data_IF_177556790562
#
_entry.id   IF_177556790562
#
_cell.length_a   1.000
_cell.length_b   1.000
_cell.length_c   1.000
_cell.angle_alpha   90.00
_cell.angle_beta   90.00
_cell.angle_gamma   90.00
#
_symmetry.space_group_name_H-M   'P 1'
#
loop_
_entity.id
_entity.type
_entity.pdbx_description
1 polymer ?
#
# COMPACT_ATOMS: atom_id res chain seq x y z
N UNK A 1 23.41 6.66 -7.91
CA UNK A 1 24.04 5.60 -8.84
C UNK A 1 22.98 4.90 -9.37
N UNK A 2 22.20 5.17 -10.19
CA UNK A 2 20.88 4.70 -10.47
C UNK A 2 20.76 4.20 -11.81
N UNK A 3 22.23 3.66 -12.10
CA UNK A 3 22.67 2.77 -13.72
C UNK A 3 22.35 1.08 -13.67
N UNK A 4 22.24 0.12 -12.75
CA UNK A 4 22.94 -1.13 -12.42
C UNK A 4 21.65 -2.06 -11.95
N UNK A 5 19.61 -1.63 -11.85
CA UNK A 5 19.09 -2.22 -10.85
C UNK A 5 18.26 -2.90 -12.47
N UNK A 6 17.56 -1.99 -13.19
CA UNK A 6 16.96 -3.06 -14.67
C UNK A 6 17.92 -3.92 -14.84
N UNK A 7 19.21 -4.39 -15.06
CA UNK A 7 19.84 -5.10 -15.82
C UNK A 7 19.39 -6.79 -15.68
N UNK A 8 18.65 -7.16 -14.54
CA UNK A 8 18.24 -8.54 -14.14
C UNK A 8 16.28 -8.56 -14.33
N UNK A 9 15.96 -7.95 -15.04
CA UNK A 9 14.37 -8.50 -15.28
C UNK A 9 14.72 -8.91 -16.54
N UNK A 10 13.48 -10.66 -16.64
CA UNK A 10 13.32 -10.48 -17.90
C UNK A 10 12.13 -11.18 -18.29
N UNK A 11 11.61 -11.19 -19.83
CA UNK A 11 10.43 -11.62 -19.77
C UNK A 11 10.67 -13.10 -20.31
N UNK A 12 9.95 -14.27 -20.18
CA UNK A 12 10.25 -15.78 -20.56
C UNK A 12 8.52 -16.54 -20.87
N UNK A 13 8.98 -17.14 -21.96
CA UNK A 13 7.97 -18.42 -22.12
C UNK A 13 8.37 -19.46 -21.63
N UNK A 14 7.42 -19.71 -20.69
CA UNK A 14 7.80 -20.98 -19.85
C UNK A 14 6.22 -21.75 -20.16
N UNK A 15 6.30 -23.11 -20.69
CA UNK A 15 5.10 -23.96 -19.99
C UNK A 15 3.96 -22.90 -20.98
N UNK A 16 4.27 -22.53 -22.16
CA UNK A 16 3.16 -21.69 -22.88
C UNK A 16 2.22 -20.29 -22.64
N UNK A 17 3.27 -20.03 -20.91
CA UNK A 17 2.63 -18.68 -20.63
C UNK A 17 4.12 -17.83 -20.15
N UNK A 18 3.75 -16.27 -20.64
CA UNK A 18 4.69 -15.90 -20.38
C UNK A 18 4.54 -15.23 -18.48
N UNK A 19 6.46 -15.03 -18.41
CA UNK A 19 6.84 -14.67 -16.94
C UNK A 19 7.77 -14.11 -17.16
N UNK A 20 7.79 -12.88 -16.10
CA UNK A 20 8.86 -12.03 -15.32
C UNK A 20 9.59 -12.76 -14.25
N UNK A 21 10.52 -12.75 -15.16
CA UNK A 21 11.59 -12.83 -14.07
C UNK A 21 13.03 -11.92 -13.52
N UNK A 22 12.79 -11.47 -12.13
CA UNK A 22 13.16 -10.63 -11.21
C UNK A 22 14.42 -11.10 -10.72
N UNK A 23 15.64 -10.65 -10.46
CA UNK A 23 17.01 -11.15 -10.03
C UNK A 23 17.31 -10.29 -9.09
N UNK A 24 17.07 -9.81 -7.93
CA UNK A 24 18.47 -9.20 -7.16
C UNK A 24 19.53 -9.36 -6.01
N UNK A 25 20.50 -9.16 -5.90
CA UNK A 25 21.46 -9.30 -4.74
C UNK A 25 20.81 -8.10 -3.86
N UNK A 26 20.82 -8.40 -2.39
CA UNK A 26 20.66 -7.89 -1.51
C UNK A 26 21.86 -7.71 -0.70
N UNK A 27 21.89 -6.86 0.54
CA UNK A 27 22.90 -6.85 1.66
C UNK A 27 22.28 -7.10 2.61
N UNK A 28 22.12 -8.63 3.06
CA UNK A 28 21.34 -9.00 3.82
C UNK A 28 21.43 -10.67 4.69
N UNK A 29 21.97 -11.48 5.16
CA UNK A 29 21.83 -12.62 5.90
C UNK A 29 20.56 -13.69 4.88
N UNK A 30 20.76 -14.68 4.34
CA UNK A 30 19.17 -15.19 3.55
C UNK A 30 18.20 -15.43 4.90
N UNK A 31 18.50 -15.44 5.76
CA UNK A 31 17.45 -15.87 7.38
C UNK A 31 17.24 -14.38 7.36
N UNK A 32 17.37 -13.44 7.49
CA UNK A 32 16.81 -12.43 7.26
C UNK A 32 15.49 -12.14 6.43
N UNK A 33 16.35 -12.17 4.72
CA UNK A 33 15.63 -11.65 3.46
C UNK A 33 14.42 -13.54 3.61
N UNK A 34 14.26 -14.55 4.03
CA UNK A 34 13.56 -15.57 4.26
C UNK A 34 12.46 -14.25 5.19
N UNK A 35 12.43 -14.23 6.56
CA UNK A 35 11.57 -13.47 7.33
C UNK A 35 10.90 -12.88 6.68
N UNK A 36 11.93 -11.66 5.21
CA UNK A 36 10.81 -10.70 4.73
C UNK A 36 10.18 -11.03 3.70
N UNK A 37 10.40 -12.36 3.15
CA UNK A 37 9.68 -12.89 2.31
C UNK A 37 8.66 -13.86 2.67
N UNK A 38 8.49 -14.59 3.98
CA UNK A 38 7.63 -15.51 4.04
C UNK A 38 6.86 -14.96 5.33
N UNK A 39 6.92 -13.92 5.66
CA UNK A 39 5.94 -13.63 7.09
C UNK A 39 4.55 -12.64 6.36
N UNK A 40 3.39 -13.08 6.31
CA UNK A 40 2.39 -11.97 5.92
C UNK A 40 2.80 -10.24 5.91
N UNK A 41 3.02 -10.16 7.64
CA UNK A 41 3.22 -8.84 7.95
C UNK A 41 4.37 -8.02 7.42
N UNK A 42 5.50 -9.08 7.04
CA UNK A 42 6.67 -8.45 6.68
C UNK A 42 6.49 -7.99 5.32
N UNK A 43 5.69 -9.30 4.06
CA UNK A 43 5.94 -8.93 2.62
C UNK A 43 4.94 -7.60 2.62
N UNK A 44 3.77 -7.43 3.59
CA UNK A 44 2.75 -6.90 3.01
C UNK A 44 3.88 -5.12 3.36
N UNK A 45 4.43 -4.87 4.37
CA UNK A 45 5.19 -3.74 4.53
C UNK A 45 6.26 -3.36 3.78
N UNK A 46 6.83 -4.19 2.70
CA UNK A 46 7.33 -3.65 1.85
C UNK A 46 6.84 -3.96 0.28
N UNK A 47 5.99 -5.01 0.08
CA UNK A 47 5.74 -5.63 -1.31
C UNK A 47 3.89 -5.48 -1.04
N UNK A 48 3.48 -4.70 -2.26
CA UNK A 48 1.95 -4.49 -2.66
C UNK A 48 1.07 -4.44 -1.20
N UNK A 49 0.85 -3.45 -0.45
CA UNK A 49 0.32 -3.05 1.07
C UNK A 49 -1.06 -3.33 0.84
N UNK A 50 -2.06 -3.73 -0.03
CA UNK A 50 -3.34 -3.82 0.04
C UNK A 50 -3.66 -5.20 -0.06
N UNK A 51 -4.84 -5.70 0.82
CA UNK A 51 -5.20 -6.78 1.16
C UNK A 51 -4.30 -8.51 1.58
N UNK A 52 -4.76 -9.48 1.37
CA UNK A 52 -4.30 -10.47 2.57
C UNK A 52 -3.06 -11.02 1.49
N UNK A 53 -2.22 -11.19 2.13
CA UNK A 53 -1.29 -12.25 1.61
C UNK A 53 -1.33 -13.91 1.74
N UNK A 54 -1.22 -14.86 1.00
CA UNK A 54 -2.01 -15.99 1.40
C UNK A 54 -1.03 -17.30 0.99
N UNK A 55 -0.22 -18.17 1.59
CA UNK A 55 1.00 -18.86 1.17
C UNK A 55 0.05 -19.96 0.28
N UNK A 56 0.51 -19.88 -1.16
CA UNK A 56 -0.14 -21.32 -1.79
C UNK A 56 -0.38 -22.56 -1.09
N UNK A 57 0.10 -22.92 -0.53
CA UNK A 57 -0.25 -24.52 0.40
C UNK A 57 -1.48 -23.96 1.51
N UNK A 58 -1.52 -22.51 1.60
CA UNK A 58 -2.96 -22.49 2.60
C UNK A 58 -4.20 -22.24 1.64
N UNK A 59 -3.70 -22.19 0.71
CA UNK A 59 -5.03 -21.69 -0.75
C UNK A 59 -5.92 -23.50 -0.60
N UNK A 60 -5.16 -24.10 -0.73
CA UNK A 60 -5.86 -25.59 -1.17
C UNK A 60 -6.86 -25.60 -0.01
N UNK A 61 -6.07 -25.16 1.45
CA UNK A 61 -7.25 -25.51 2.75
C UNK A 61 -8.34 -24.75 2.74
N UNK A 62 -8.06 -23.39 2.04
CA UNK A 62 -9.42 -22.49 2.11
C UNK A 62 -10.40 -22.60 1.16
N UNK A 63 -9.95 -22.93 -0.26
CA UNK A 63 -10.73 -23.39 -1.04
C UNK A 63 -11.32 -24.36 -1.56
N UNK A 64 -11.54 -25.46 -0.36
CA UNK A 64 -11.67 -26.73 -0.63
C UNK A 64 -11.45 -27.54 -2.28
N UNK A 65 -10.06 -27.20 -2.50
CA UNK A 65 -10.24 -27.75 -4.25
C UNK A 65 -8.98 -28.36 -4.53
N UNK A 66 -8.74 -29.26 -5.48
CA UNK A 66 -7.06 -29.47 -5.88
C UNK A 66 -6.89 -28.53 -6.78
N UNK A 67 -6.42 -27.60 -6.88
CA UNK A 67 -6.12 -26.98 -7.55
C UNK A 67 -3.98 -27.43 -8.24
N UNK A 68 -3.72 -27.46 -9.27
CA UNK A 68 -2.95 -28.19 -9.87
C UNK A 68 -1.90 -27.29 -8.89
N UNK A 69 -0.79 -28.05 -8.57
CA UNK A 69 0.25 -28.59 -8.07
C UNK A 69 1.44 -26.95 -7.51
N UNK A 70 1.12 -26.53 -6.97
CA UNK A 70 2.15 -25.10 -6.51
C UNK A 70 2.30 -25.15 -4.98
N UNK A 71 3.38 -25.23 -4.60
CA UNK A 71 4.08 -25.35 -3.12
C UNK A 71 4.76 -24.40 -2.37
N UNK A 72 4.92 -24.27 -1.51
CA UNK A 72 5.74 -23.57 -0.10
C UNK A 72 6.92 -24.74 -0.64
N UNK A 73 8.07 -24.38 -1.00
CA UNK A 73 9.44 -25.12 -1.36
C UNK A 73 9.59 -25.75 0.14
N UNK A 74 11.49 -25.43 -0.38
CA UNK A 74 12.21 -25.66 0.58
C UNK A 74 13.02 -24.69 1.23
N UNK A 75 11.68 -24.34 2.78
CA UNK A 75 13.08 -23.45 3.76
C UNK A 75 14.34 -23.43 4.12
N UNK A 76 15.00 -22.67 3.91
CA UNK A 76 14.60 -21.57 3.43
C UNK A 76 15.23 -20.39 2.04
N UNK A 77 14.96 -21.59 1.56
CA UNK A 77 15.19 -21.28 -0.57
C UNK A 77 14.05 -20.91 -1.15
N UNK A 78 12.63 -21.41 -0.81
CA UNK A 78 11.58 -21.09 -2.16
C UNK A 78 10.23 -20.92 -1.19
N UNK A 79 9.22 -20.15 -1.72
CA UNK A 79 8.15 -19.59 -1.12
C UNK A 79 7.68 -19.20 -2.37
N UNK A 80 6.04 -19.69 -2.46
CA UNK A 80 5.27 -18.69 -3.47
C UNK A 80 3.64 -18.69 -2.78
N UNK A 81 3.86 -17.11 -3.21
CA UNK A 81 2.36 -16.49 -2.61
C UNK A 81 1.20 -16.03 -3.60
N UNK A 82 0.38 -16.03 -3.48
CA UNK A 82 -0.77 -15.36 -4.24
C UNK A 82 -1.49 -14.42 -3.36
N UNK A 83 -2.01 -13.22 -4.52
CA UNK A 83 -2.59 -12.10 -4.13
C UNK A 83 -3.42 -11.64 -4.80
N UNK A 84 -4.94 -11.63 -4.72
CA UNK A 84 -5.84 -11.10 -6.10
C UNK A 84 -5.80 -11.87 -7.38
N UNK A 85 -5.50 -13.55 -6.89
CA UNK A 85 -5.53 -14.28 -8.05
C UNK A 85 -3.61 -14.48 -8.37
N UNK A 86 -3.09 -12.93 -8.06
CA UNK A 86 -1.85 -13.23 -8.79
C UNK A 86 -0.98 -13.92 -7.77
N UNK A 87 0.12 -14.57 -9.28
CA UNK A 87 1.16 -15.62 -7.93
C UNK A 87 2.41 -15.19 -8.09
N UNK A 88 3.03 -15.00 -7.35
CA UNK A 88 4.44 -14.67 -6.84
C UNK A 88 5.03 -15.47 -6.08
N UNK A 89 6.32 -15.99 -6.86
CA UNK A 89 7.06 -17.43 -7.07
C UNK A 89 8.82 -16.71 -6.54
N UNK A 90 9.12 -16.59 -4.88
CA UNK A 90 10.35 -16.36 -4.46
C UNK A 90 11.73 -17.66 -4.65
N UNK A 91 12.35 -17.45 -5.14
CA UNK A 91 13.56 -18.34 -4.58
C UNK A 91 15.06 -17.34 -4.24
N UNK A 92 15.71 -17.98 -3.03
CA UNK A 92 16.37 -17.40 -2.32
C UNK A 92 17.90 -18.46 -2.40
N UNK A 93 18.73 -17.65 -2.65
CA UNK A 93 20.31 -18.65 -2.72
C UNK A 93 20.97 -17.29 -2.18
N UNK A 94 22.00 -18.03 -1.26
CA UNK A 94 23.12 -17.28 -0.28
C UNK A 94 24.22 -17.68 -0.90
N UNK A 95 25.16 -16.11 -1.25
CA UNK A 95 25.96 -15.31 -1.96
C UNK A 95 27.19 -14.95 -1.09
N UNK A 96 27.89 -15.71 -0.13
CA UNK A 96 28.37 -14.55 0.97
C UNK A 96 27.59 -13.76 1.93
N UNK A 97 28.19 -12.46 1.75
CA UNK A 97 27.39 -11.62 2.75
C UNK A 97 25.99 -11.10 2.21
N UNK A 98 25.84 -11.57 0.68
CA UNK A 98 24.44 -11.33 0.14
C UNK A 98 23.07 -12.21 -0.36
N UNK A 99 22.13 -11.70 -0.11
CA UNK A 99 21.33 -13.25 -0.57
C UNK A 99 20.95 -12.75 -2.26
N UNK A 100 20.74 -13.59 -2.91
CA UNK A 100 20.29 -13.24 -4.66
C UNK A 100 18.80 -14.21 -4.15
N UNK A 101 18.27 -12.67 -4.48
CA UNK A 101 16.35 -12.84 -4.27
C UNK A 101 16.27 -12.94 -6.25
N UNK A 102 15.00 -14.05 -6.36
CA UNK A 102 14.84 -14.14 -7.39
C UNK A 102 13.03 -14.06 -7.78
N UNK A 103 12.60 -13.40 -7.71
CA UNK A 103 11.13 -13.55 -8.15
C UNK A 103 10.34 -13.83 -9.45
N UNK A 104 9.46 -14.75 -9.34
CA UNK A 104 8.91 -14.93 -10.66
C UNK A 104 7.35 -14.67 -10.74
N UNK A 105 6.85 -13.60 -11.68
CA UNK A 105 5.47 -12.97 -11.78
C UNK A 105 4.82 -13.70 -13.34
N UNK A 106 3.71 -14.57 -13.57
CA UNK A 106 3.18 -15.15 -14.37
C UNK A 106 2.90 -13.75 -14.95
N UNK A 107 2.31 -13.43 -16.12
CA UNK A 107 1.48 -12.48 -17.11
C UNK A 107 0.85 -13.18 -17.90
N UNK A 108 -0.80 -12.48 -17.93
CA UNK A 108 -1.67 -12.94 -18.92
C UNK A 108 -1.10 -12.91 -20.22
N UNK A 109 -0.79 -11.60 -20.88
CA UNK A 109 -0.68 -11.12 -21.73
C UNK A 109 1.03 -10.55 -22.14
N UNK A 110 1.16 -11.14 -22.82
CA UNK A 110 2.86 -10.53 -22.82
C UNK A 110 2.99 -8.75 -23.24
N UNK A 111 1.88 -8.18 -24.30
CA UNK A 111 1.96 -6.93 -23.83
C UNK A 111 1.90 -6.33 -22.43
N UNK A 112 1.37 -6.87 -21.66
CA UNK A 112 1.24 -6.52 -20.34
C UNK A 112 2.73 -6.44 -19.47
N UNK A 113 3.43 -7.09 -19.99
CA UNK A 113 4.54 -8.02 -19.19
C UNK A 113 5.78 -6.30 -19.31
N UNK A 114 5.60 -5.33 -19.80
CA UNK A 114 6.00 -4.02 -19.74
C UNK A 114 5.47 -3.19 -18.44
N UNK A 115 4.39 -3.30 -18.50
CA UNK A 115 3.67 -2.54 -17.14
C UNK A 115 3.69 -3.14 -16.01
N UNK A 116 3.10 -4.12 -15.94
CA UNK A 116 3.43 -5.64 -14.81
C UNK A 116 5.15 -5.40 -14.51
N UNK A 117 6.23 -5.58 -15.41
CA UNK A 117 7.44 -5.37 -14.63
C UNK A 117 7.91 -3.91 -13.93
N UNK A 118 7.58 -2.50 -14.76
CA UNK A 118 7.67 -1.93 -13.80
C UNK A 118 7.26 -1.86 -12.29
N UNK A 119 5.42 -2.23 -12.11
CA UNK A 119 4.82 -2.35 -10.61
C UNK A 119 5.54 -3.18 -10.12
N UNK A 120 6.06 -4.44 -10.23
CA UNK A 120 6.57 -5.41 -9.49
C UNK A 120 7.90 -4.79 -8.70
N UNK A 121 9.21 -4.42 -9.89
CA UNK A 121 10.11 -3.67 -10.13
C UNK A 121 10.39 -2.68 -8.87
N UNK A 122 8.97 -1.55 -9.03
CA UNK A 122 9.04 -0.54 -7.92
C UNK A 122 9.01 -1.11 -6.58
N UNK A 123 8.14 -2.18 -6.41
CA UNK A 123 8.14 -2.67 -4.88
C UNK A 123 9.00 -3.48 -4.63
N UNK A 124 10.10 -4.54 -5.91
CA UNK A 124 11.39 -4.86 -5.27
C UNK A 124 12.25 -3.74 -4.90
N UNK A 125 12.04 -2.48 -5.47
CA UNK A 125 13.42 -1.55 -4.67
C UNK A 125 13.13 -0.67 -3.46
N UNK A 126 11.94 -1.51 -2.97
CA UNK A 126 11.87 -1.39 -1.43
C UNK A 126 12.21 -2.17 -0.31
N UNK A 127 12.89 -3.43 -1.06
CA UNK A 127 13.39 -4.19 -0.34
C UNK A 127 14.50 -4.54 0.72
N UNK A 128 15.67 -3.71 -0.12
CA UNK A 128 16.68 -3.39 0.07
C UNK A 128 16.78 -2.47 1.58
N UNK A 129 16.24 -1.60 1.35
CA UNK A 129 15.92 -0.14 2.20
C UNK A 129 15.21 -0.92 3.74
N UNK A 130 14.19 -1.70 3.82
CA UNK A 130 13.19 -2.35 4.66
C UNK A 130 14.27 -3.47 5.31
N UNK A 131 14.88 -4.36 4.46
CA UNK A 131 15.98 -5.14 5.19
C UNK A 131 17.16 -4.49 5.85
N UNK A 132 17.35 -2.92 5.54
CA UNK A 132 18.31 -1.87 6.23
C UNK A 132 17.63 -1.48 7.56
N UNK A 133 16.30 -1.90 7.76
CA UNK A 133 15.26 -1.28 8.80
C UNK A 133 15.43 0.35 8.51
N UNK A 134 14.75 1.18 7.28
CA UNK A 134 14.65 2.10 6.79
C UNK A 134 12.83 1.90 7.24
N UNK A 135 12.29 2.84 7.63
CA UNK A 135 11.11 3.06 7.55
C UNK A 135 10.53 3.73 5.87
N UNK A 136 9.57 2.59 5.77
CA UNK A 136 9.17 2.84 4.21
C UNK A 136 7.75 3.75 4.84
N UNK A 137 7.69 4.65 4.48
CA UNK A 137 6.35 5.52 3.97
C UNK A 137 5.83 4.99 3.00
N UNK A 138 4.45 4.72 3.15
CA UNK A 138 3.11 4.36 2.17
C UNK A 138 3.40 5.00 0.52
N UNK A 139 3.80 4.53 0.16
CA UNK A 139 4.03 4.84 -1.98
C UNK A 139 3.56 6.76 -1.75
N UNK A 140 4.84 7.27 -1.72
CA UNK A 140 4.42 8.69 -1.47
C UNK A 140 4.15 8.64 -3.38
N UNK A 141 3.16 9.98 -4.26
CA UNK A 141 2.83 9.99 -5.30
C UNK A 141 3.72 9.25 -6.24
N UNK A 142 2.97 8.00 -6.95
CA UNK A 142 3.58 7.83 -8.13
C UNK A 142 3.99 8.69 -9.57
N UNK A 143 5.22 8.48 -9.75
CA UNK A 143 5.89 9.66 -10.63
C UNK A 143 5.81 8.85 -11.76
N UNK A 144 4.73 9.73 -12.71
CA UNK A 144 3.95 8.69 -13.75
C UNK A 144 5.18 9.10 -14.93
N UNK A 145 5.78 10.19 -14.70
CA UNK A 145 7.09 10.41 -16.00
C UNK A 145 7.78 9.44 -15.50
N UNK A 146 8.63 9.06 -14.71
CA UNK A 146 9.55 7.86 -14.21
C UNK A 146 8.48 6.25 -14.52
N UNK A 147 7.30 6.11 -14.13
CA UNK A 147 6.68 4.92 -14.34
C UNK A 147 6.82 4.77 -15.85
N UNK A 148 6.59 5.81 -16.73
CA UNK A 148 6.15 6.28 -18.31
C UNK A 148 7.33 5.65 -18.97
N UNK A 149 8.76 6.35 -18.18
CA UNK A 149 10.48 5.82 -18.90
C UNK A 149 10.64 4.31 -18.76
N UNK A 150 9.82 3.97 -17.73
CA UNK A 150 10.71 1.99 -16.91
C UNK A 150 9.47 1.67 -18.05
N UNK A 151 8.52 1.42 -18.20
CA UNK A 151 7.42 0.78 -19.35
C UNK A 151 8.34 0.89 -20.69
N UNK A 152 8.64 2.06 -21.08
CA UNK A 152 9.24 2.03 -22.10
C UNK A 152 10.56 1.46 -22.67
N UNK A 153 11.44 1.23 -21.18
CA UNK A 153 12.50 0.72 -20.98
C UNK A 153 12.17 -0.87 -21.38
N UNK A 154 11.20 -1.59 -20.45
CA UNK A 154 11.08 -2.48 -20.35
C UNK A 154 10.42 -3.09 -21.73
N UNK A 155 9.15 -2.18 -22.02
CA UNK A 155 8.79 -2.88 -23.85
C UNK A 155 10.20 -3.28 -24.46
N UNK A 156 10.86 -1.96 -24.80
CA UNK A 156 12.27 -2.62 -25.82
C UNK A 156 13.35 -3.47 -25.33
N UNK A 157 13.08 -3.88 -24.33
CA UNK A 157 14.18 -4.42 -23.25
C UNK A 157 13.61 -5.83 -23.47
N UNK A 158 12.14 -6.21 -23.59
CA UNK A 158 11.40 -7.68 -23.81
C UNK A 158 10.71 -7.59 -25.08
N UNK A 159 11.29 -6.66 -26.32
CA UNK A 159 10.73 -6.93 -27.12
C UNK A 159 9.61 -6.61 -28.30
N UNK A 160 8.33 -5.90 -27.08
CA UNK A 160 7.06 -5.71 -27.02
C UNK A 160 6.94 -4.37 -27.60
N UNK A 161 5.55 -3.90 -27.78
CA UNK A 161 4.90 -2.89 -28.19
C UNK A 161 4.70 -2.17 -26.61
N UNK A 162 5.47 -0.78 -26.36
CA UNK A 162 4.87 -0.30 -25.23
C UNK A 162 3.37 0.49 -24.85
N UNK A 163 2.52 0.25 -26.32
CA UNK A 163 1.30 1.06 -26.22
C UNK A 163 0.52 0.63 -25.08
N UNK A 164 0.08 -0.44 -24.62
CA UNK A 164 -0.96 -0.80 -23.60
C UNK A 164 -0.42 -0.08 -22.49
N UNK A 165 0.99 -0.67 -21.96
CA UNK A 165 1.18 0.21 -20.60
C UNK A 165 1.78 1.51 -20.78
N UNK A 166 1.81 2.46 -21.40
CA UNK A 166 1.07 3.94 -22.02
C UNK A 166 -0.33 3.91 -22.13
N UNK A 167 -1.08 3.47 -22.63
CA UNK A 167 -2.43 3.47 -21.93
C UNK A 167 -2.97 3.79 -20.56
N UNK A 168 -2.12 2.68 -19.92
CA UNK A 168 -2.73 2.55 -18.46
C UNK A 168 -2.25 4.16 -17.67
N UNK A 169 -0.94 4.41 -18.26
CA UNK A 169 -0.31 6.07 -17.75
C UNK A 169 -0.89 6.94 -18.06
N UNK A 170 -1.70 7.03 -19.03
CA UNK A 170 -2.34 8.39 -19.83
C UNK A 170 -3.81 7.86 -18.77
N UNK A 171 -4.10 7.12 -18.81
CA UNK A 171 -5.73 6.79 -18.05
C UNK A 171 -5.14 7.00 -16.25
N UNK A 172 -4.28 6.88 -15.77
CA UNK A 172 -4.11 7.37 -14.33
C UNK A 172 -4.14 8.59 -14.63
N UNK A 173 -2.85 9.01 -15.57
CA UNK A 173 -3.10 10.86 -15.53
C UNK A 173 -4.48 11.92 -15.57
N UNK A 174 -5.16 10.98 -16.59
CA UNK A 174 -6.44 11.75 -16.71
C UNK A 174 -7.57 11.20 -15.84
N UNK A 175 -7.02 10.39 -14.64
CA UNK A 175 -8.01 10.24 -13.55
C UNK A 175 -7.78 11.33 -12.43
N UNK A 176 -5.96 11.61 -12.23
CA UNK A 176 -5.08 12.82 -11.34
C UNK A 176 -5.91 13.49 -11.91
N UNK A 177 -6.57 14.25 -12.86
CA UNK A 177 -6.66 15.64 -13.71
C UNK A 177 -7.94 15.50 -13.73
N UNK A 178 -8.39 14.95 -13.84
CA UNK A 178 -9.90 14.78 -13.10
C UNK A 178 -10.37 14.47 -11.72
N UNK A 179 -9.80 13.95 -11.36
CA UNK A 179 -9.96 14.25 -9.69
C UNK A 179 -9.34 15.76 -8.98
N UNK A 180 -8.10 16.14 -9.40
CA UNK A 180 -7.90 17.63 -9.47
C UNK A 180 -8.81 19.08 -9.90
N UNK A 181 -9.89 18.65 -10.47
CA UNK A 181 -10.57 19.82 -11.69
C UNK A 181 -12.21 19.03 -10.69
N UNK A 182 -12.13 17.93 -10.18
CA UNK A 182 -13.37 17.44 -9.66
C UNK A 182 -13.19 18.84 -8.52
N UNK A 183 -14.56 19.31 -7.87
CA UNK A 183 -14.98 19.99 -6.72
C UNK A 183 -14.07 18.87 -5.86
N UNK A 184 -13.60 19.44 -4.26
CA UNK A 184 -13.37 18.82 -3.73
C UNK A 184 -14.05 17.09 -3.13
N UNK A 185 -13.74 15.83 -3.58
CA UNK A 185 -15.35 14.76 -3.15
C UNK A 185 -16.27 15.35 -2.41
N UNK A 186 -17.22 15.72 -2.64
CA UNK A 186 -18.38 15.85 -1.52
C UNK A 186 -18.61 14.65 -1.29
N UNK A 187 -18.49 13.55 -0.76
CA UNK A 187 -18.88 12.69 -0.32
C UNK A 187 -20.17 13.10 0.46
N UNK A 188 -21.13 12.84 -0.37
CA UNK A 188 -22.47 12.85 0.07
C UNK A 188 -22.89 11.89 0.81
N UNK A 189 -22.57 10.82 2.29
CA UNK A 189 -23.40 10.49 2.95
C UNK A 189 -24.88 9.98 2.74
N UNK A 190 -24.95 8.60 3.09
CA UNK A 190 -26.95 7.89 2.59
C UNK A 190 -27.34 8.25 4.17
N UNK A 191 -27.84 9.76 3.84
CA UNK A 191 -29.30 9.61 4.67
C UNK A 191 -29.14 8.87 5.83
N UNK A 192 -29.23 7.70 5.69
CA UNK A 192 -29.06 6.87 6.88
C UNK A 192 -27.41 6.92 7.35
N UNK A 193 -26.56 6.77 6.79
CA UNK A 193 -25.22 7.05 7.77
C UNK A 193 -24.72 8.43 8.14
N UNK A 194 -25.93 9.78 7.85
CA UNK A 194 -25.78 10.69 8.17
C UNK A 194 -26.72 10.85 9.51
N UNK A 195 -27.89 10.25 9.64
CA UNK A 195 -28.21 9.76 10.55
C UNK A 195 -28.21 8.99 11.90
N UNK A 196 -27.16 8.00 11.53
CA UNK A 196 -26.24 7.54 12.56
C UNK A 196 -25.36 8.05 12.98
N UNK A 197 -24.77 8.80 12.04
CA UNK A 197 -23.41 9.47 12.78
C UNK A 197 -23.90 11.03 13.25
N UNK A 198 -24.97 11.40 13.36
CA UNK A 198 -25.57 12.30 14.34
C UNK A 198 -26.10 11.87 15.54
N UNK A 199 -26.84 10.71 15.44
CA UNK A 199 -27.42 9.45 16.56
C UNK A 199 -26.15 9.91 17.70
N UNK A 200 -24.84 9.24 17.19
CA UNK A 200 -23.48 9.20 17.83
C UNK A 200 -22.90 10.13 18.01
N UNK A 201 -23.05 11.40 17.59
CA UNK A 201 -22.35 12.40 17.90
C UNK A 201 -23.18 13.16 19.18
N UNK A 202 -24.52 13.05 19.20
CA UNK A 202 -25.10 13.91 19.96
C UNK A 202 -25.24 13.20 21.41
N UNK A 203 -25.22 12.02 21.33
CA UNK A 203 -24.96 10.83 22.64
C UNK A 203 -23.87 11.07 23.52
N UNK A 204 -22.38 11.20 22.42
CA UNK A 204 -20.82 11.28 23.06
C UNK A 204 -21.08 13.09 23.58
N UNK A 205 -21.42 14.34 23.02
CA UNK A 205 -21.44 15.42 23.64
C UNK A 205 -21.92 15.85 24.47
N UNK A 206 -23.43 14.87 24.55
CA UNK A 206 -24.41 14.91 26.24
C UNK A 206 -23.46 14.47 27.14
N UNK A 207 -22.73 12.98 26.94
CA UNK A 207 -22.03 12.29 27.89
C UNK A 207 -20.35 13.33 28.06
N UNK A 208 -19.99 14.03 27.22
CA UNK A 208 -18.57 14.65 27.43
C UNK A 208 -18.94 16.25 27.79
N UNK A 209 -20.20 16.97 28.45
CA UNK A 209 -20.51 18.37 27.77
C UNK A 209 -19.80 19.08 28.91
N UNK A 210 -19.40 18.79 30.48
CA UNK A 210 -18.76 19.07 31.32
C UNK A 210 -17.21 19.22 30.80
N UNK A 211 -16.85 18.71 30.50
CA UNK A 211 -15.51 18.43 29.90
C UNK A 211 -14.56 19.10 28.72
N UNK A 212 -15.88 19.20 27.90
CA UNK A 212 -15.94 19.79 26.64
C UNK A 212 -15.96 21.62 27.08
N UNK A 213 -17.04 21.62 27.77
CA UNK A 213 -17.28 23.27 27.79
C UNK A 213 -16.16 23.69 28.91
N UNK A 214 -15.27 22.84 29.75
CA UNK A 214 -14.06 23.29 30.34
C UNK A 214 -12.57 22.93 29.35
N UNK A 215 -12.79 21.98 28.58
CA UNK A 215 -11.47 22.50 27.50
C UNK A 215 -11.87 23.82 27.15
N UNK A 216 -13.00 24.30 25.85
CA UNK A 216 -12.73 25.16 25.55
C UNK A 216 -12.93 26.62 26.39
N UNK A 217 -13.17 26.81 27.55
CA UNK A 217 -12.61 27.75 28.28
C UNK A 217 -11.04 28.16 28.38
N UNK A 218 -10.41 26.89 28.25
CA UNK A 218 -8.96 26.52 28.43
C UNK A 218 -8.30 27.29 27.41
N UNK A 219 -8.97 26.34 26.04
CA UNK A 219 -8.55 27.06 24.90
C UNK A 219 -8.37 28.88 24.27
N UNK A 220 -9.61 29.30 24.81
CA UNK A 220 -10.66 30.61 24.40
C UNK A 220 -11.25 30.45 23.07
N UNK A 221 -11.47 31.95 23.04
CA UNK A 221 -12.73 31.62 21.95
C UNK A 221 -12.27 31.75 20.57
N UNK A 222 -11.11 31.20 19.83
CA UNK A 222 -10.36 31.32 18.54
C UNK A 222 -10.72 29.77 18.06
N UNK A 223 -12.08 29.49 18.45
CA UNK A 223 -12.52 28.17 17.87
C UNK A 223 -12.58 27.45 16.77
N UNK A 224 -13.02 28.92 16.18
CA UNK A 224 -13.19 28.82 14.89
C UNK A 224 -12.00 28.48 13.78
N UNK A 225 -10.91 29.03 13.93
CA UNK A 225 -9.79 28.69 13.74
C UNK A 225 -9.52 27.25 13.90
N UNK A 226 -9.44 26.59 15.06
CA UNK A 226 -9.36 25.13 15.54
C UNK A 226 -10.27 24.40 14.61
N UNK A 227 -11.52 24.81 14.38
CA UNK A 227 -12.08 23.42 13.99
C UNK A 227 -12.26 23.83 12.33
N UNK A 228 -12.13 25.06 11.74
CA UNK A 228 -12.01 25.08 10.13
C UNK A 228 -10.87 24.00 10.18
N UNK A 229 -9.58 24.12 10.75
CA UNK A 229 -8.27 23.39 10.45
C UNK A 229 -8.49 21.71 10.95
N UNK A 230 -9.49 21.46 11.54
CA UNK A 230 -9.85 19.95 11.52
C UNK A 230 -11.02 19.42 11.18
N UNK A 231 -11.71 20.15 10.05
CA UNK A 231 -12.55 19.97 8.97
C UNK A 231 -11.78 20.02 7.69
N UNK A 232 -10.90 20.76 7.83
CA UNK A 232 -9.72 20.72 6.66
C UNK A 232 -8.45 19.41 7.02
N UNK A 233 -8.94 18.99 7.75
CA UNK A 233 -8.00 17.57 8.26
C UNK A 233 -8.92 16.24 7.66
N UNK A 234 -9.84 16.35 8.72
CA UNK A 234 -11.18 15.11 8.40
C UNK A 234 -11.29 14.81 7.44
N UNK A 235 -11.82 15.96 6.50
CA UNK A 235 -12.48 15.78 5.05
C UNK A 235 -11.55 15.28 4.19
N UNK A 236 -10.82 15.65 3.63
CA UNK A 236 -9.77 15.60 2.54
C UNK A 236 -9.38 13.86 2.90
N UNK A 237 -9.13 13.48 4.13
CA UNK A 237 -8.41 12.12 4.31
C UNK A 237 -9.07 11.01 4.77
N UNK A 238 -10.80 11.16 4.68
CA UNK A 238 -11.38 10.27 5.21
C UNK A 238 -12.64 9.63 3.88
N UNK A 239 -12.19 8.29 3.76
CA UNK A 239 -12.77 7.29 2.70
C UNK A 239 -14.33 6.92 3.08
N UNK A 240 -14.88 7.05 4.05
CA UNK A 240 -15.95 6.76 4.52
C UNK A 240 -16.69 7.73 5.07
N UNK A 241 -18.32 7.57 5.85
CA UNK A 241 -18.68 8.10 7.01
C UNK A 241 -18.17 7.98 8.11
N UNK A 242 -17.86 6.54 8.12
CA UNK A 242 -17.94 5.79 9.85
C UNK A 242 -16.23 6.09 9.91
N UNK A 243 -15.05 6.78 8.89
CA UNK A 243 -14.16 6.90 9.41
C UNK A 243 -14.22 8.35 9.57
N UNK A 244 -14.83 9.49 8.75
CA UNK A 244 -15.16 11.02 8.95
C UNK A 244 -15.53 10.80 10.34
N UNK A 245 -16.48 10.30 10.94
CA UNK A 245 -17.12 10.06 12.17
C UNK A 245 -16.33 9.73 13.24
N UNK A 246 -15.34 8.40 13.13
CA UNK A 246 -14.14 8.16 13.71
C UNK A 246 -12.98 9.09 14.12
N UNK A 247 -13.14 9.81 13.09
CA UNK A 247 -11.51 11.36 13.33
C UNK A 247 -12.17 12.19 13.80
N UNK A 248 -13.03 12.94 13.94
CA UNK A 248 -14.04 13.45 15.06
C UNK A 248 -13.90 12.98 16.26
N UNK A 249 -14.57 11.92 17.04
CA UNK A 249 -14.52 12.56 17.96
C UNK A 249 -13.15 11.52 18.54
N UNK A 250 -12.41 11.15 17.78
CA UNK A 250 -10.70 10.59 18.38
C UNK A 250 -10.05 12.27 18.63
N UNK A 251 -10.10 13.21 17.60
CA UNK A 251 -10.24 14.72 18.16
C UNK A 251 -10.22 15.26 18.90
N UNK A 252 -12.07 14.97 19.22
CA UNK A 252 -12.40 15.81 20.41
C UNK A 252 -11.87 15.14 21.60
N UNK A 253 -11.57 13.56 21.30
CA UNK A 253 -11.43 12.89 22.48
C UNK A 253 -9.49 13.69 23.11
N UNK A 254 -8.94 13.51 22.21
CA UNK A 254 -7.68 14.27 22.38
C UNK A 254 -7.76 15.68 22.95
N UNK A 255 -8.93 16.86 22.42
CA UNK A 255 -9.22 17.82 22.88
C UNK A 255 -9.27 17.95 24.58
N UNK A 256 -10.41 16.64 24.84
CA UNK A 256 -10.80 16.95 26.12
C UNK A 256 -9.42 16.49 27.08
N UNK A 257 -8.59 15.54 26.66
CA UNK A 257 -7.39 15.07 27.47
C UNK A 257 -6.09 16.35 27.39
N UNK A 258 -6.29 17.37 26.85
CA UNK A 258 -5.64 18.31 27.08
C UNK A 258 -4.02 18.55 26.24
N UNK A 259 -4.45 17.97 25.15
CA UNK A 259 -3.28 17.24 24.40
C UNK A 259 -3.10 18.07 23.27
N UNK A 260 -2.25 19.32 23.55
CA UNK A 260 -2.20 20.51 22.21
C UNK A 260 -1.57 19.86 21.26
N UNK A 261 -2.04 18.98 19.92
CA UNK A 261 -2.06 18.26 19.25
C UNK A 261 -1.60 19.21 17.67
N UNK A 262 -0.46 19.44 16.91
CA UNK A 262 0.01 20.08 16.25
C UNK A 262 -1.20 18.83 15.11
N UNK A 263 -1.41 19.81 14.15
CA UNK A 263 -2.46 19.10 12.70
C UNK A 263 -1.24 18.21 12.49
N UNK A 264 -0.24 18.11 12.25
CA UNK A 264 1.23 17.19 11.29
C UNK A 264 1.22 15.83 12.80
N UNK A 265 0.82 15.82 14.37
CA UNK A 265 0.69 14.94 15.00
C UNK A 265 -0.42 13.98 14.84
N UNK A 266 -1.54 14.42 14.29
CA UNK A 266 -2.90 13.73 14.56
C UNK A 266 -3.04 12.38 13.63
N UNK A 267 -2.11 12.70 12.58
CA UNK A 267 -2.14 11.76 11.46
C UNK A 267 -1.22 10.47 12.10
N UNK A 268 -0.05 10.24 13.33
CA UNK A 268 0.09 9.57 13.37
C UNK A 268 -0.30 9.41 14.70
N UNK A 269 -0.94 9.88 15.53
CA UNK A 269 -1.30 9.61 16.66
C UNK A 269 -2.93 8.80 16.17
N UNK A 270 -3.57 9.30 14.95
CA UNK A 270 -4.67 8.27 14.59
C UNK A 270 -4.38 7.08 14.30
N UNK A 271 -2.79 6.81 13.87
CA UNK A 271 -2.59 5.47 13.01
C UNK A 271 -2.00 4.61 14.09
N UNK A 272 -1.56 5.05 15.21
CA UNK A 272 -1.28 4.45 16.54
C UNK A 272 -2.36 4.01 17.40
N UNK A 273 -3.27 4.89 17.21
CA UNK A 273 -4.42 4.04 18.28
C UNK A 273 -5.79 3.30 17.25
N UNK A 274 -5.69 3.38 15.72
CA UNK A 274 -6.54 2.87 14.71
C UNK A 274 -5.73 1.64 14.32
N UNK A 275 -4.47 1.33 14.55
CA UNK A 275 -3.66 0.19 13.12
C UNK A 275 -4.24 -1.14 13.54
N UNK A 276 -5.08 -1.71 13.80
CA UNK A 276 -5.73 -2.94 13.77
C UNK A 276 -7.22 -3.04 13.54
N UNK A 277 -7.47 -1.90 12.23
CA UNK A 277 -8.74 -2.05 11.60
C UNK A 277 -8.11 -1.26 10.28
#
# INVERSE_FOLDING_TARGET
MAGTELQNTQLRQIDGGAVLLFSRAVEAQIERVWRAVSKPDQIGAWFVPTGPWVPVRELDTLLGSPVGQATVGEAPYEICWVKDDDRYDFRLAARGPHTLVELSVPVDEPEDAPAAADFVDSYLDRLAPYLAGEDLAHLASVDLDETQRRIVAYARRFGVDPARGLEMVAGIRAAIEKSAHAQPWHFEPSQEAADAFEVRMTAYVREHKEALDAAMTRHGDDDSALMTALDEWILPTATSVEQVGARHLFVLDRYLADESIAISDLESAWRQTHSDR
#
